data_IF_118628507464
#
_entry.id   IF_118628507464
#
_cell.length_a   1.000
_cell.length_b   1.000
_cell.length_c   1.000
_cell.angle_alpha   90.00
_cell.angle_beta   90.00
_cell.angle_gamma   90.00
#
_symmetry.space_group_name_H-M   'P 1'
#
loop_
_entity.id
_entity.type
_entity.pdbx_description
1 polymer ?
#
# COMPACT_ATOMS: atom_id res chain seq x y z
N UNK A 1 -0.85 4.01 -15.31
CA UNK A 1 -0.27 4.53 -15.18
C UNK A 1 0.45 6.14 -15.68
N UNK A 2 1.35 7.26 -14.85
CA UNK A 2 0.96 8.10 -15.33
C UNK A 2 1.90 8.42 -17.27
N UNK A 3 2.23 9.31 -18.07
CA UNK A 3 3.04 9.92 -18.90
C UNK A 3 4.36 9.24 -18.83
N UNK A 4 5.37 9.18 -17.51
CA UNK A 4 6.56 8.79 -17.03
C UNK A 4 6.50 7.44 -17.10
N UNK A 5 5.68 6.97 -17.18
CA UNK A 5 5.58 5.45 -17.14
C UNK A 5 5.80 4.64 -15.74
N UNK A 6 5.05 5.02 -14.86
CA UNK A 6 5.24 4.66 -13.67
C UNK A 6 4.02 4.82 -12.78
N UNK A 7 3.37 4.38 -12.28
CA UNK A 7 2.26 4.68 -11.47
C UNK A 7 2.21 5.56 -10.51
N UNK A 8 1.46 6.64 -10.37
CA UNK A 8 1.53 7.86 -9.52
C UNK A 8 0.55 8.52 -8.75
N UNK A 9 0.84 8.92 -7.83
CA UNK A 9 -0.33 10.11 -7.26
C UNK A 9 0.21 11.66 -7.69
N UNK A 10 -0.79 12.22 -7.91
CA UNK A 10 -0.87 13.36 -8.15
C UNK A 10 -1.60 14.78 -7.21
N UNK A 11 -0.78 15.19 -7.01
CA UNK A 11 -1.57 16.29 -6.28
C UNK A 11 -1.70 17.61 -6.97
N UNK A 12 -2.91 18.22 -7.31
CA UNK A 12 -3.44 18.98 -8.03
C UNK A 12 -3.56 20.30 -7.00
N UNK A 13 -3.06 21.46 -7.22
CA UNK A 13 -3.55 22.66 -7.12
C UNK A 13 -4.59 23.51 -8.10
N UNK A 14 -5.68 23.91 -7.86
CA UNK A 14 -6.18 24.56 -8.99
C UNK A 14 -5.96 26.26 -9.04
N UNK A 15 -5.64 26.78 -10.22
CA UNK A 15 -5.33 28.00 -10.04
C UNK A 15 -6.59 28.88 -10.98
N UNK A 16 -6.74 30.26 -10.14
CA UNK A 16 -7.96 31.09 -10.44
C UNK A 16 -7.21 32.74 -10.48
N UNK A 17 -7.88 33.36 -11.91
CA UNK A 17 -7.08 34.53 -12.24
C UNK A 17 -8.19 35.59 -10.83
N UNK A 18 -7.30 36.68 -11.47
CA UNK A 18 -8.33 38.03 -10.31
C UNK A 18 -9.34 37.92 -10.62
N UNK A 19 -10.36 37.49 -11.68
CA UNK A 19 -11.87 37.43 -11.77
C UNK A 19 -12.08 36.25 -10.89
N UNK A 20 -11.89 35.60 -10.65
CA UNK A 20 -12.33 33.97 -10.05
C UNK A 20 -12.60 32.87 -10.98
N UNK A 21 -12.33 33.04 -12.27
CA UNK A 21 -12.19 31.77 -13.11
C UNK A 21 -11.16 31.05 -12.73
N UNK A 22 -11.31 29.80 -12.90
CA UNK A 22 -10.31 28.40 -13.18
C UNK A 22 -9.36 28.94 -14.83
N UNK A 23 -7.85 28.76 -14.07
CA UNK A 23 -7.55 29.23 -15.33
C UNK A 23 -6.36 27.94 -15.89
N UNK A 24 -6.14 27.35 -14.88
CA UNK A 24 -5.33 26.10 -15.07
C UNK A 24 -5.13 25.35 -13.37
N UNK A 25 -3.88 24.77 -13.23
CA UNK A 25 -3.84 24.13 -12.41
C UNK A 25 -2.15 23.61 -12.25
N UNK A 26 -1.81 23.26 -10.83
CA UNK A 26 -0.46 23.13 -10.48
C UNK A 26 -0.42 21.60 -10.29
N UNK A 27 0.30 21.12 -10.69
CA UNK A 27 0.06 19.63 -10.30
C UNK A 27 1.55 18.66 -10.14
N UNK A 28 1.55 18.11 -9.00
CA UNK A 28 2.52 17.78 -8.09
C UNK A 28 2.83 16.45 -8.39
N UNK A 29 3.29 15.53 -8.56
CA UNK A 29 3.41 13.84 -8.96
C UNK A 29 4.62 13.29 -8.17
N UNK A 30 4.28 12.51 -7.45
CA UNK A 30 4.81 11.42 -6.86
C UNK A 30 4.76 10.09 -6.77
N UNK A 31 5.96 9.71 -6.32
CA UNK A 31 5.83 7.69 -6.65
C UNK A 31 5.32 7.18 -5.65
N UNK A 32 4.30 6.08 -5.09
CA UNK A 32 4.01 5.89 -4.27
C UNK A 32 5.13 5.26 -3.36
N UNK A 33 5.21 4.16 -4.43
CA UNK A 33 6.57 3.45 -3.89
C UNK A 33 8.08 3.98 -3.29
N UNK A 34 8.35 5.18 -4.13
CA UNK A 34 9.32 5.95 -3.05
C UNK A 34 8.97 6.44 -1.98
N UNK A 35 7.74 6.59 -1.89
CA UNK A 35 7.31 7.70 -0.50
C UNK A 35 7.36 6.42 0.88
N UNK A 36 6.74 5.79 0.23
CA UNK A 36 6.72 4.40 1.30
C UNK A 36 8.01 3.39 1.28
N UNK A 37 9.14 3.59 0.52
CA UNK A 37 10.91 2.98 0.59
C UNK A 37 11.34 3.57 2.11
N UNK A 38 11.07 4.39 2.65
CA UNK A 38 11.27 4.81 4.07
C UNK A 38 10.85 3.41 5.03
N UNK A 39 9.75 2.49 4.43
CA UNK A 39 9.68 1.20 5.45
C UNK A 39 10.58 0.32 5.41
N UNK A 40 11.59 0.61 4.23
CA UNK A 40 12.33 -0.47 4.02
C UNK A 40 13.23 0.02 5.33
N UNK A 41 13.37 1.08 5.54
CA UNK A 41 14.72 1.53 6.91
C UNK A 41 13.94 1.08 8.01
N UNK A 42 12.65 0.15 8.26
CA UNK A 42 11.82 -0.52 9.32
C UNK A 42 12.69 -1.66 9.53
N UNK A 43 12.28 -2.39 8.08
CA UNK A 43 13.20 -3.56 7.98
C UNK A 43 14.77 -3.95 8.48
N UNK A 44 15.55 -2.93 8.31
CA UNK A 44 16.69 -3.00 8.69
C UNK A 44 16.75 -2.47 10.56
N UNK A 45 16.15 -1.74 11.22
CA UNK A 45 15.69 -1.90 12.66
C UNK A 45 15.05 -3.15 13.07
N UNK A 46 14.35 -3.81 12.23
CA UNK A 46 13.88 -4.94 12.81
C UNK A 46 14.66 -6.35 12.32
N UNK A 47 15.37 -6.19 11.62
CA UNK A 47 16.12 -7.43 10.88
C UNK A 47 16.26 -9.07 11.88
N UNK A 48 16.10 -9.30 12.85
CA UNK A 48 16.05 -9.93 13.39
C UNK A 48 14.99 -10.36 14.31
N UNK A 49 13.87 -9.51 13.60
CA UNK A 49 12.18 -9.87 14.61
C UNK A 49 11.45 -10.57 13.20
N UNK A 50 12.00 -10.75 11.98
CA UNK A 50 10.50 -11.10 11.11
C UNK A 50 10.25 -10.32 11.03
N UNK A 51 10.23 -8.53 10.95
CA UNK A 51 8.51 -7.70 10.69
C UNK A 51 8.90 -6.80 9.05
N UNK A 52 8.14 -7.00 8.55
CA UNK A 52 8.13 -6.18 7.44
C UNK A 52 6.51 -4.89 7.60
N UNK A 53 7.03 -4.53 7.04
CA UNK A 53 5.97 -3.29 6.16
C UNK A 53 5.05 -3.66 5.02
N UNK A 54 4.25 -3.13 4.44
CA UNK A 54 3.87 -3.35 3.00
C UNK A 54 2.21 -1.92 3.14
N UNK A 55 2.60 -1.34 2.13
CA UNK A 55 1.41 -0.24 2.02
C UNK A 55 0.36 -0.72 0.46
N UNK A 56 -1.19 -0.21 0.74
CA UNK A 56 -2.61 -0.61 -0.15
C UNK A 56 -3.00 0.53 -0.13
N UNK A 57 -3.43 0.79 -0.98
CA UNK A 57 -4.76 1.05 -1.39
C UNK A 57 -6.21 0.99 -1.70
N UNK A 58 -7.18 1.61 -1.16
CA UNK A 58 -8.81 0.91 -0.70
C UNK A 58 -8.94 0.30 -1.60
N UNK A 59 -8.68 0.31 -2.55
CA UNK A 59 -9.32 -0.82 -3.97
C UNK A 59 -8.62 -2.03 -3.96
N UNK A 60 -7.28 -1.96 -2.99
CA UNK A 60 -6.54 -3.42 -2.78
C UNK A 60 -5.50 -3.12 -3.97
N UNK A 61 -4.54 -1.83 -4.58
CA UNK A 61 -3.53 -2.27 -5.49
C UNK A 61 -2.85 -1.82 -4.22
N UNK A 62 -1.57 -2.99 -4.50
CA UNK A 62 -0.31 -2.84 -3.82
C UNK A 62 0.64 -2.09 -4.09
N UNK A 63 0.63 -1.04 -3.22
CA UNK A 63 1.72 0.45 -3.32
C UNK A 63 3.56 0.08 -2.87
N UNK A 64 3.51 -0.72 -2.26
CA UNK A 64 4.92 -1.05 -2.10
C UNK A 64 4.59 -2.62 -1.09
N UNK A 65 5.75 -3.23 -1.15
CA UNK A 65 6.00 -4.31 -0.50
C UNK A 65 7.18 -5.08 -0.25
N UNK A 66 7.85 -5.38 0.50
CA UNK A 66 9.31 -5.71 0.47
C UNK A 66 9.29 -6.95 -0.58
N UNK A 67 8.32 -7.54 -1.10
CA UNK A 67 8.24 -8.00 -2.03
C UNK A 67 8.09 -7.47 -3.16
N UNK A 68 9.17 -7.47 -4.27
CA UNK A 68 8.44 -6.11 -5.50
C UNK A 68 7.86 -7.47 -6.33
N UNK A 69 7.66 -8.39 -6.64
CA UNK A 69 6.79 -9.17 -7.23
C UNK A 69 5.24 -8.88 -6.87
N UNK A 70 5.51 -8.35 -5.77
CA UNK A 70 3.70 -7.88 -5.43
C UNK A 70 3.77 -6.81 -5.33
N UNK A 71 4.46 -5.71 -5.43
CA UNK A 71 3.99 -4.35 -5.94
C UNK A 71 3.40 -3.81 -7.21
N UNK A 72 2.31 -3.28 -7.24
CA UNK A 72 1.78 -2.88 -8.51
C UNK A 72 0.04 -4.64 -8.62
N UNK A 73 0.22 -5.09 -7.97
CA UNK A 73 -0.57 -6.20 -8.13
C UNK A 73 -1.85 -5.95 -7.44
N UNK A 74 -3.06 -6.26 -7.39
CA UNK A 74 -4.43 -5.70 -6.31
C UNK A 74 -4.85 -7.28 -5.90
N UNK A 75 -4.70 -6.98 -4.68
CA UNK A 75 -5.13 -8.46 -3.72
C UNK A 75 -6.14 -8.86 -3.81
N UNK A 76 -7.30 -8.24 -4.76
CA UNK A 76 -8.77 -9.02 -4.53
C UNK A 76 -8.81 -9.68 -6.01
N UNK A 77 -8.28 -9.21 -6.46
CA UNK A 77 -8.24 -9.60 -8.34
C UNK A 77 -6.83 -10.45 -9.19
N UNK A 78 -5.84 -10.20 -8.18
CA UNK A 78 -4.71 -11.27 -8.72
C UNK A 78 -4.90 -12.51 -8.45
N UNK A 79 -4.38 -13.31 -9.77
CA UNK A 79 -4.68 -14.82 -9.03
C UNK A 79 -3.71 -15.71 -8.53
N UNK A 80 -2.79 -14.51 -7.69
CA UNK A 80 -2.03 -15.19 -6.73
C UNK A 80 -2.74 -15.32 -5.25
N UNK A 81 -3.55 -14.61 -4.92
CA UNK A 81 -4.18 -14.12 -4.00
C UNK A 81 -5.19 -14.96 -3.56
N UNK A 82 -5.65 -15.32 -4.87
CA UNK A 82 -7.17 -16.44 -4.84
C UNK A 82 -7.15 -17.45 -3.90
N UNK A 83 -5.92 -18.41 -3.64
CA UNK A 83 -6.10 -19.54 -2.66
C UNK A 83 -6.08 -19.16 -0.96
N UNK A 84 -5.85 -17.50 -1.16
CA UNK A 84 -5.64 -17.35 0.68
C UNK A 84 -6.61 -16.72 1.01
N UNK A 85 -8.00 -17.43 1.22
CA UNK A 85 -9.32 -17.11 1.57
C UNK A 85 -8.95 -16.69 3.26
N UNK A 86 -8.07 -16.77 4.06
CA UNK A 86 -7.78 -15.80 5.52
C UNK A 86 -7.25 -14.27 4.89
N UNK A 87 -6.01 -14.17 3.92
CA UNK A 87 -5.95 -13.13 3.49
C UNK A 87 -7.16 -11.66 2.52
N UNK A 88 -7.58 -12.99 2.26
CA UNK A 88 -8.84 -11.88 1.17
C UNK A 88 -9.51 -11.25 2.57
N UNK A 89 -10.28 -12.10 3.42
CA UNK A 89 -10.86 -11.44 4.42
C UNK A 89 -10.59 -10.50 5.42
N UNK A 90 -9.09 -10.50 5.66
CA UNK A 90 -8.41 -9.10 6.11
C UNK A 90 -8.14 -8.32 5.40
N UNK A 91 -7.97 -8.16 3.95
CA UNK A 91 -7.55 -7.16 2.95
C UNK A 91 -9.00 -6.47 3.06
N UNK A 92 -10.08 -7.41 2.82
CA UNK A 92 -11.03 -6.63 3.00
C UNK A 92 -11.65 -5.46 4.14
N UNK A 93 -11.16 -5.98 5.55
CA UNK A 93 -11.17 -5.45 6.31
C UNK A 93 -10.14 -4.44 6.54
N UNK A 94 -8.72 -4.42 6.07
CA UNK A 94 -8.10 -3.29 5.95
C UNK A 94 -8.56 -2.36 5.21
N UNK A 95 -8.81 -2.99 4.29
CA UNK A 95 -9.80 -1.76 2.96
C UNK A 95 -10.77 -0.93 3.57
N UNK A 96 -11.40 -1.07 4.50
CA UNK A 96 -13.10 -0.80 4.62
C UNK A 96 -12.27 -0.23 6.49
N UNK A 97 -11.69 -0.19 7.22
CA UNK A 97 -11.38 -0.33 8.28
C UNK A 97 -10.17 1.26 8.28
N UNK A 98 -10.17 2.12 9.03
CA UNK A 98 -9.17 3.03 8.90
C UNK A 98 -7.89 2.41 9.82
N UNK A 99 -8.12 1.30 10.87
CA UNK A 99 -6.95 1.28 11.58
C UNK A 99 -7.40 -0.54 12.04
N UNK A 100 -6.54 -1.20 12.60
CA UNK A 100 -6.85 -2.75 13.12
C UNK A 100 -6.03 -3.63 13.74
N UNK A 101 -5.90 -4.67 13.38
CA UNK A 101 -5.51 -5.66 13.66
C UNK A 101 -6.02 -7.37 12.81
N UNK A 102 -4.87 -8.22 12.78
CA UNK A 102 -5.79 -9.60 12.14
C UNK A 102 -4.60 -10.27 11.96
N UNK A 103 -4.82 -11.70 12.06
CA UNK A 103 -3.71 -12.70 11.36
C UNK A 103 -4.33 -12.98 9.98
N UNK A 104 -3.02 -13.69 9.21
CA UNK A 104 -3.71 -14.28 8.22
C UNK A 104 -2.40 -15.50 7.45
N UNK A 105 -2.95 -16.40 6.77
CA UNK A 105 -1.96 -16.90 6.29
C UNK A 105 -1.57 -16.61 4.96
N UNK A 106 0.09 -16.79 4.63
CA UNK A 106 0.13 -16.49 3.13
C UNK A 106 1.44 -16.70 3.20
N UNK A 107 2.41 -16.87 1.89
CA UNK A 107 3.62 -17.13 1.55
C UNK A 107 4.25 -16.45 2.08
N UNK A 108 5.75 -17.18 2.78
CA UNK A 108 6.71 -16.96 3.08
C UNK A 108 7.66 -15.67 2.53
N UNK A 109 8.79 -14.89 2.70
CA UNK A 109 9.45 -14.03 1.68
C UNK A 109 10.36 -14.99 0.49
N UNK A 110 9.96 -13.77 -0.44
CA UNK A 110 10.67 -14.76 -2.22
C UNK A 110 9.31 -15.45 -2.19
N UNK A 111 7.88 -15.45 -1.88
CA UNK A 111 6.80 -16.01 -2.03
C UNK A 111 6.83 -17.43 -2.05
N UNK A 112 7.54 -18.10 -0.68
CA UNK A 112 8.05 -19.24 -0.31
C UNK A 112 7.03 -20.01 0.53
N UNK A 113 6.96 -21.43 1.52
CA UNK A 113 6.09 -21.76 2.27
C UNK A 113 5.34 -20.79 2.63
N UNK A 114 3.74 -21.36 2.94
CA UNK A 114 2.67 -20.33 3.58
C UNK A 114 3.16 -20.55 5.28
N UNK A 115 3.27 -19.23 5.91
CA UNK A 115 3.57 -18.97 7.11
C UNK A 115 2.32 -17.88 7.54
N UNK A 116 1.75 -18.24 9.30
CA UNK A 116 1.21 -17.22 9.42
C UNK A 116 1.81 -15.72 10.07
N UNK A 117 0.88 -14.96 9.27
CA UNK A 117 1.13 -13.17 9.62
C UNK A 117 0.27 -12.84 10.29
N UNK A 118 0.64 -11.79 11.65
CA UNK A 118 -0.15 -11.32 12.13
C UNK A 118 0.12 -9.33 11.96
N UNK A 119 -0.94 -8.97 11.61
CA UNK A 119 -0.87 -7.76 10.72
C UNK A 119 -1.41 -7.04 11.86
N UNK A 120 -0.89 -5.36 12.18
CA UNK A 120 -1.39 -4.26 12.39
C UNK A 120 -1.53 -3.09 11.37
N UNK A 121 -2.31 -2.16 11.27
CA UNK A 121 -2.80 -1.19 10.10
C UNK A 121 -3.20 -0.31 10.75
N UNK A 122 -2.56 0.67 9.86
CA UNK A 122 -2.95 1.94 10.07
C UNK A 122 -3.65 3.17 8.63
N UNK A 123 -4.16 4.09 8.87
CA UNK A 123 -4.06 5.05 7.67
C UNK A 123 -3.14 6.24 7.79
N UNK A 124 -2.52 6.68 6.37
CA UNK A 124 -2.03 7.64 5.88
C UNK A 124 -2.28 8.11 4.56
N UNK A 125 -2.65 9.21 5.07
CA UNK A 125 -3.42 10.06 3.94
C UNK A 125 -3.48 11.34 3.65
N UNK A 126 -3.65 11.87 1.90
CA UNK A 126 -3.71 13.82 1.52
C UNK A 126 -4.71 14.03 1.07
N UNK A 127 -5.11 15.10 0.89
CA UNK A 127 -6.35 15.44 0.39
C UNK A 127 -7.56 14.25 -0.41
N UNK A 128 -8.01 13.82 0.82
CA UNK A 128 -9.16 12.83 0.67
C UNK A 128 -8.81 11.70 0.09
N UNK A 129 -7.72 11.23 -0.88
CA UNK A 129 -7.04 9.83 -0.80
C UNK A 129 -6.63 8.97 0.52
N UNK A 130 -6.72 8.04 0.62
CA UNK A 130 -6.31 7.19 1.71
C UNK A 130 -5.47 6.02 1.48
N UNK A 131 -4.50 5.52 2.25
CA UNK A 131 -3.43 4.41 1.76
C UNK A 131 -3.33 3.53 3.28
N UNK A 132 -3.81 2.60 2.86
CA UNK A 132 -3.33 1.66 4.19
C UNK A 132 -2.02 1.15 4.53
N UNK A 133 -1.37 1.62 5.79
CA UNK A 133 -0.06 0.86 5.89
C UNK A 133 -0.06 -0.21 7.44
N UNK A 134 0.38 -1.19 6.53
CA UNK A 134 0.36 -2.61 7.34
C UNK A 134 1.90 -3.02 7.90
N UNK A 135 2.08 -3.56 8.82
CA UNK A 135 3.37 -3.88 9.59
C UNK A 135 2.68 -5.18 10.12
N UNK A 136 3.97 -5.94 9.55
CA UNK A 136 3.34 -7.64 9.52
C UNK A 136 4.45 -8.10 10.26
N UNK A 137 4.47 -9.30 11.34
CA UNK A 137 4.92 -10.34 11.57
C UNK A 137 4.99 -11.24 11.57
N UNK A 138 5.61 -12.35 10.99
CA UNK A 138 5.46 -13.50 10.86
C UNK A 138 5.57 -14.38 12.38
N UNK A 139 4.58 -15.35 12.64
CA UNK A 139 4.26 -16.41 14.03
C UNK A 139 4.80 -17.61 14.12
#
# INVERSE_FOLDING_TARGET
PAVEGFNAVVLEWPIFSASGEMVGSVNALFRPDLLFSSMVELEEVFQDQQVTAWAMQTDGEILYDPDPEEVGKNLFSDPLYKPYVQLLSLGERIASEKSGNGTYEFLGPGLTDPLVKSASWTTVGLHGTEWRLAVVHAV
#
